data_IF_559385193781
#
_entry.id   IF_559385193781
#
_cell.length_a   1.000
_cell.length_b   1.000
_cell.length_c   1.000
_cell.angle_alpha   90.00
_cell.angle_beta   90.00
_cell.angle_gamma   90.00
#
_symmetry.space_group_name_H-M   'P 1'
#
loop_
_entity.id
_entity.type
_entity.pdbx_description
1 polymer ?
#
# COMPACT_ATOMS: atom_id res chain seq x y z
N UNK A 1 -8.55 2.41 -10.52
CA UNK A 1 -7.86 1.50 -11.41
C UNK A 1 -7.98 -0.05 -10.79
N UNK A 2 -8.10 -0.34 -9.43
CA UNK A 2 -8.03 -1.48 -9.16
C UNK A 2 -9.11 -2.20 -9.63
N UNK A 3 -9.98 -1.99 -9.57
CA UNK A 3 -11.15 -2.83 -10.46
C UNK A 3 -10.43 -3.51 -11.69
N UNK A 4 -10.15 -2.70 -12.74
CA UNK A 4 -9.72 -3.04 -13.74
C UNK A 4 -8.49 -4.47 -13.91
N UNK A 5 -7.99 -4.40 -12.90
CA UNK A 5 -6.82 -5.67 -12.33
C UNK A 5 -7.57 -6.18 -12.20
N UNK A 6 -8.54 -5.94 -10.83
CA UNK A 6 -9.76 -7.54 -10.26
C UNK A 6 -10.08 -8.09 -11.75
N UNK A 7 -10.58 -7.21 -12.89
CA UNK A 7 -10.96 -8.23 -14.09
C UNK A 7 -9.92 -8.88 -15.05
N UNK A 8 -8.61 -8.46 -14.48
CA UNK A 8 -7.72 -9.41 -15.09
C UNK A 8 -7.03 -10.99 -14.68
N UNK A 9 -7.79 -10.68 -13.16
CA UNK A 9 -7.60 -12.41 -12.38
C UNK A 9 -8.47 -12.03 -11.31
N UNK A 10 -9.25 -13.16 -10.88
CA UNK A 10 -9.89 -12.97 -9.81
C UNK A 10 -9.17 -13.16 -8.69
N UNK A 11 -7.95 -13.44 -8.82
CA UNK A 11 -7.11 -13.83 -7.52
C UNK A 11 -5.69 -12.55 -7.39
N UNK A 12 -5.93 -11.23 -7.84
CA UNK A 12 -5.33 -10.29 -7.08
C UNK A 12 -5.92 -9.43 -5.93
N UNK A 13 -4.57 -8.91 -5.13
CA UNK A 13 -4.65 -8.68 -3.93
C UNK A 13 -3.75 -7.46 -3.82
N UNK A 14 -4.24 -7.10 -2.87
CA UNK A 14 -3.64 -5.74 -2.64
C UNK A 14 -3.07 -4.96 -1.55
N UNK A 15 -1.80 -4.91 -1.35
CA UNK A 15 -1.22 -4.26 0.07
C UNK A 15 -0.98 -2.83 -0.13
N UNK A 16 -2.42 -1.79 0.58
CA UNK A 16 -2.28 -0.38 0.51
C UNK A 16 -1.62 -0.06 2.07
N UNK A 17 0.25 0.19 1.28
CA UNK A 17 1.05 1.23 2.45
C UNK A 17 0.56 2.19 2.68
N UNK A 18 -0.45 2.57 3.54
CA UNK A 18 -0.76 4.03 3.86
C UNK A 18 -0.25 4.35 5.40
N UNK A 19 0.44 6.01 4.87
CA UNK A 19 1.09 6.96 5.89
C UNK A 19 1.07 8.15 5.78
N UNK A 20 1.31 8.67 6.42
CA UNK A 20 0.92 10.02 6.49
C UNK A 20 1.92 10.96 5.22
N UNK A 21 1.86 11.61 5.26
CA UNK A 21 2.39 13.10 4.34
C UNK A 21 3.40 13.54 4.79
N UNK A 22 3.34 13.53 5.88
CA UNK A 22 4.98 14.20 6.71
C UNK A 22 5.65 13.35 6.68
N UNK A 23 5.58 11.49 7.08
CA UNK A 23 6.41 10.82 7.39
C UNK A 23 6.88 10.13 5.75
N UNK A 24 5.96 10.22 4.68
CA UNK A 24 6.86 10.16 3.74
C UNK A 24 7.38 11.15 2.93
N UNK A 25 7.38 12.48 2.95
CA UNK A 25 7.98 13.19 2.63
C UNK A 25 9.13 13.42 3.39
N UNK A 26 9.64 13.19 4.03
CA UNK A 26 10.56 12.89 5.65
C UNK A 26 11.48 11.29 4.85
N UNK A 27 10.92 10.52 4.29
CA UNK A 27 11.61 9.36 3.82
C UNK A 27 11.89 9.65 2.57
N UNK A 28 11.52 10.27 1.55
CA UNK A 28 11.83 10.69 0.48
C UNK A 28 13.25 11.79 0.34
N UNK A 29 13.05 12.86 0.81
CA UNK A 29 14.45 13.27 1.39
C UNK A 29 15.46 13.16 1.36
N UNK A 30 15.51 12.07 2.23
CA UNK A 30 16.38 11.16 2.80
C UNK A 30 17.17 10.23 1.71
N UNK A 31 16.10 10.00 0.94
CA UNK A 31 17.14 9.57 -0.41
C UNK A 31 18.07 10.14 -1.18
N UNK A 32 19.30 9.84 -0.97
CA UNK A 32 20.11 10.93 -2.03
C UNK A 32 20.15 10.20 -3.40
N UNK A 33 19.88 11.07 -4.42
CA UNK A 33 20.31 10.73 -5.65
C UNK A 33 18.27 10.74 -6.51
N UNK A 34 17.63 10.92 -6.15
CA UNK A 34 16.28 10.97 -6.24
C UNK A 34 15.56 12.13 -6.10
N UNK A 35 15.61 13.62 -5.99
CA UNK A 35 14.94 14.22 -5.70
C UNK A 35 13.53 14.24 -6.98
N UNK A 36 12.45 14.10 -5.84
CA UNK A 36 10.74 13.89 -6.29
C UNK A 36 10.24 15.24 -5.65
N UNK A 37 9.50 16.40 -6.47
CA UNK A 37 9.19 17.61 -6.00
C UNK A 37 8.21 17.24 -5.12
N UNK A 38 8.50 17.80 -3.86
CA UNK A 38 7.15 18.41 -3.15
C UNK A 38 5.52 18.19 -3.43
N UNK A 39 5.21 19.03 -5.18
CA UNK A 39 3.96 18.70 -5.19
C UNK A 39 3.69 17.77 -6.19
N UNK A 40 4.43 16.78 -6.28
CA UNK A 40 4.04 15.10 -7.05
C UNK A 40 4.04 14.44 -5.44
N UNK A 41 4.68 14.47 -5.11
CA UNK A 41 3.86 13.80 -3.39
C UNK A 41 2.31 14.35 -3.14
N UNK A 42 1.92 16.33 -3.00
CA UNK A 42 1.02 16.20 -2.80
C UNK A 42 0.00 15.83 -3.65
N UNK A 43 0.32 16.04 -5.22
CA UNK A 43 -0.86 15.37 -6.04
C UNK A 43 -1.32 13.89 -6.37
N UNK A 44 -0.01 13.08 -5.99
CA UNK A 44 -0.56 11.64 -5.41
C UNK A 44 -1.91 11.31 -4.45
N UNK A 45 -1.41 12.44 -3.34
CA UNK A 45 -2.09 12.53 -1.70
C UNK A 45 -3.75 12.78 -2.46
N UNK A 46 -3.70 13.80 -3.32
CA UNK A 46 -4.86 14.11 -4.21
C UNK A 46 -5.86 13.65 -4.73
N UNK A 47 -4.62 12.31 -5.70
CA UNK A 47 -5.10 11.57 -6.54
C UNK A 47 -5.77 10.51 -5.35
N UNK A 48 -5.36 9.70 -4.13
CA UNK A 48 -5.79 8.79 -3.63
C UNK A 48 -6.93 8.64 -2.92
N UNK A 49 -7.31 7.40 -3.88
CA UNK A 49 -8.83 6.90 -3.39
C UNK A 49 -8.53 5.73 -2.46
N UNK A 50 -8.84 6.03 -0.92
CA UNK A 50 -8.65 5.46 0.10
C UNK A 50 -9.34 3.99 0.16
N UNK A 51 -8.72 2.93 -0.06
CA UNK A 51 -9.98 1.50 0.42
C UNK A 51 -11.21 1.95 0.50
N UNK A 52 -12.35 1.60 0.39
CA UNK A 52 -13.34 1.67 1.65
C UNK A 52 -13.72 -0.33 1.96
N UNK A 53 -14.05 -0.42 3.02
CA UNK A 53 -14.55 -1.45 3.92
C UNK A 53 -15.11 -2.68 3.82
N UNK A 54 -15.49 -2.79 2.50
CA UNK A 54 -16.11 -3.67 1.49
C UNK A 54 -14.95 -4.50 0.24
N UNK A 55 -13.91 -3.92 -0.01
CA UNK A 55 -12.82 -4.29 -0.41
C UNK A 55 -12.08 -5.02 0.27
N UNK A 56 -12.83 -6.45 0.79
CA UNK A 56 -11.70 -7.16 1.15
C UNK A 56 -10.45 -8.09 0.56
N UNK A 57 -10.13 -7.90 -0.41
CA UNK A 57 -8.82 -7.76 -1.42
C UNK A 57 -7.87 -7.07 -0.94
N UNK A 58 -7.77 -5.97 -0.05
CA UNK A 58 -7.20 -5.18 0.28
C UNK A 58 -6.55 -5.59 1.87
N UNK A 59 -5.23 -5.28 2.26
CA UNK A 59 -4.52 -5.32 2.88
C UNK A 59 -4.16 -3.97 3.56
N UNK A 60 -4.65 -3.40 4.78
CA UNK A 60 -4.08 -1.71 4.65
C UNK A 60 -2.51 -2.15 5.76
N UNK A 61 -1.41 -1.71 5.68
CA UNK A 61 -0.51 -1.70 6.21
C UNK A 61 0.28 -0.17 6.23
N UNK A 62 0.06 0.04 8.11
CA UNK A 62 0.93 1.45 8.42
C UNK A 62 2.22 1.29 8.07
N UNK A 63 2.21 2.16 7.66
CA UNK A 63 4.32 2.02 7.03
C UNK A 63 4.82 3.60 8.04
N UNK A 64 3.87 4.09 9.44
CA UNK A 64 4.88 5.03 9.69
C UNK A 64 5.63 4.14 10.85
N UNK A 65 6.00 3.43 11.02
CA UNK A 65 6.90 2.17 11.11
C UNK A 65 8.12 1.91 10.75
N UNK A 66 9.29 1.24 11.46
CA UNK A 66 10.37 1.08 10.70
C UNK A 66 10.21 0.41 9.35
N UNK A 67 11.05 -0.38 8.88
CA UNK A 67 11.00 -1.50 7.28
C UNK A 67 10.71 -2.48 7.56
N UNK A 68 11.63 -3.00 9.02
CA UNK A 68 11.66 -4.42 9.40
C UNK A 68 10.22 -4.41 9.66
N UNK A 69 9.70 -3.33 10.61
CA UNK A 69 8.10 -3.76 10.85
C UNK A 69 7.13 -3.74 9.74
N UNK A 70 7.36 -2.76 8.61
CA UNK A 70 6.66 -2.77 7.84
C UNK A 70 6.51 -3.99 6.72
N UNK A 71 8.11 -4.68 6.02
CA UNK A 71 8.07 -5.78 5.71
C UNK A 71 7.19 -7.10 6.60
N UNK A 72 7.19 -7.24 7.99
CA UNK A 72 7.25 -7.98 8.68
C UNK A 72 4.99 -7.95 8.64
N UNK A 73 4.38 -6.89 8.33
CA UNK A 73 2.92 -6.64 8.55
C UNK A 73 3.00 -6.80 6.72
N UNK A 74 3.46 -6.33 5.69
CA UNK A 74 3.15 -6.99 4.66
C UNK A 74 3.36 -8.66 4.50
N UNK A 75 4.44 -9.40 4.66
CA UNK A 75 4.45 -10.87 4.86
C UNK A 75 3.43 -11.23 5.68
N UNK A 76 2.59 -10.87 6.75
CA UNK A 76 1.50 -11.47 7.42
C UNK A 76 -0.03 -11.59 6.89
N UNK A 77 0.12 -9.94 5.62
CA UNK A 77 -0.91 -9.99 5.09
C UNK A 77 -0.82 -10.87 3.93
N UNK A 78 0.18 -11.60 3.01
CA UNK A 78 0.72 -11.71 2.04
C UNK A 78 -0.27 -13.80 2.35
N UNK A 79 0.31 -14.18 3.35
CA UNK A 79 0.36 -15.43 4.03
C UNK A 79 -1.45 -15.61 4.66
N UNK A 80 -2.21 -14.56 5.06
CA UNK A 80 -3.65 -14.75 5.60
C UNK A 80 -4.21 -14.58 3.95
N UNK A 81 -3.96 -13.92 2.82
CA UNK A 81 -4.54 -13.81 1.59
C UNK A 81 -3.99 -15.64 1.06
N UNK A 82 -3.15 -15.97 1.16
CA UNK A 82 -3.02 -17.67 0.92
C UNK A 82 -4.05 -18.42 1.44
N UNK A 83 -3.85 -18.42 2.47
CA UNK A 83 -4.81 -19.24 3.53
C UNK A 83 -6.05 -19.54 3.37
N UNK A 84 -6.77 -17.99 3.15
CA UNK A 84 -8.15 -17.59 2.43
C UNK A 84 -8.48 -18.45 1.54
N UNK A 85 -7.54 -18.52 0.26
CA UNK A 85 -7.28 -18.83 -1.16
C UNK A 85 -7.47 -20.68 -1.02
N UNK A 86 -7.06 -21.09 -0.18
CA UNK A 86 -6.48 -22.44 0.42
C UNK A 86 -7.20 -22.79 1.20
N UNK A 87 -8.75 -21.95 1.23
CA UNK A 87 -10.11 -22.63 2.51
C UNK A 87 -11.13 -23.00 1.82
N UNK A 88 -10.90 -22.39 0.59
CA UNK A 88 -12.28 -22.24 -0.28
C UNK A 88 -12.43 -22.90 -2.18
#
# INVERSE_FOLDING_TARGET
>A
YRDILRKSSPNVHFLWLDGDYATILQRMQRRAGHFMPPDLLQSQFDALERPCADEHDIARIDVNHDIEHVTEQCRLAVQAFRQALSAS
#
